data_IF_141603015409
#
_entry.id   IF_141603015409
#
_cell.length_a   1.000
_cell.length_b   1.000
_cell.length_c   1.000
_cell.angle_alpha   90.00
_cell.angle_beta   90.00
_cell.angle_gamma   90.00
#
_symmetry.space_group_name_H-M   'P 1'
#
loop_
_entity.id
_entity.type
_entity.pdbx_description
1 polymer ?
#
# COMPACT_ATOMS: atom_id res chain seq x y z
N UNK A 1 81.69 -6.92 -7.22
CA UNK A 1 81.49 -5.08 -6.74
C UNK A 1 81.31 -4.33 -7.67
N UNK A 2 80.58 -3.58 -7.45
CA UNK A 2 79.64 -3.08 -6.61
C UNK A 2 78.31 -2.95 -7.37
N UNK A 3 77.09 -3.12 -6.67
CA UNK A 3 76.36 -1.78 -6.18
C UNK A 3 75.53 -0.39 -6.80
N UNK A 4 74.49 0.15 -7.06
CA UNK A 4 73.43 0.85 -6.99
C UNK A 4 72.35 0.46 -6.88
N UNK A 5 71.32 0.58 -5.70
CA UNK A 5 69.97 0.67 -5.78
C UNK A 5 69.65 1.98 -5.60
N UNK A 6 68.53 2.28 -5.75
CA UNK A 6 67.42 3.78 -5.75
C UNK A 6 66.49 3.81 -4.51
N UNK A 7 66.79 4.19 -3.86
CA UNK A 7 66.38 4.59 -2.63
C UNK A 7 64.65 5.60 -2.55
N UNK A 8 63.52 4.82 -2.12
CA UNK A 8 62.70 6.00 -1.47
C UNK A 8 61.40 6.09 -2.70
N UNK A 9 60.22 5.18 -2.11
CA UNK A 9 58.97 5.85 -2.48
C UNK A 9 58.03 4.50 -1.49
N UNK A 10 58.81 4.51 -0.10
CA UNK A 10 57.78 4.42 1.20
C UNK A 10 57.35 5.70 2.18
N UNK A 11 56.63 6.25 1.60
CA UNK A 11 56.52 7.66 1.85
C UNK A 11 54.87 7.83 2.07
N UNK A 12 54.36 7.18 0.93
CA UNK A 12 52.47 7.44 1.00
C UNK A 12 51.58 6.71 2.00
N UNK A 13 51.72 5.33 2.42
CA UNK A 13 51.55 4.89 2.90
C UNK A 13 51.12 5.30 4.38
N UNK A 14 52.24 5.91 4.80
CA UNK A 14 52.42 6.33 6.29
C UNK A 14 51.81 7.22 6.60
N UNK A 15 51.23 7.83 5.71
CA UNK A 15 50.31 9.10 6.20
C UNK A 15 48.83 9.14 5.75
N UNK A 16 48.35 7.84 5.84
CA UNK A 16 46.82 7.04 5.32
C UNK A 16 46.46 6.25 6.90
N UNK A 17 47.59 6.12 7.49
CA UNK A 17 47.52 5.19 8.72
C UNK A 17 47.20 5.49 10.00
N UNK A 18 48.01 7.08 9.77
CA UNK A 18 47.55 8.00 10.74
C UNK A 18 46.53 9.06 10.87
N UNK A 19 46.01 8.95 9.83
CA UNK A 19 44.42 9.66 10.10
C UNK A 19 43.03 8.83 10.78
N UNK A 20 43.49 7.56 10.93
CA UNK A 20 42.11 6.68 11.52
C UNK A 20 42.32 6.55 13.07
N UNK A 21 43.79 6.84 13.51
CA UNK A 21 44.03 6.60 15.13
C UNK A 21 43.71 7.71 16.10
N UNK A 22 43.42 8.78 15.85
CA UNK A 22 42.60 10.03 16.58
C UNK A 22 41.08 10.51 16.21
N UNK A 23 40.75 9.62 16.96
CA UNK A 23 38.91 10.35 17.22
C UNK A 23 38.06 9.08 17.82
N UNK A 24 39.03 8.29 18.82
CA UNK A 24 37.68 7.45 19.68
C UNK A 24 37.41 8.63 21.12
N UNK A 25 36.35 8.51 20.94
CA UNK A 25 35.37 9.34 22.57
C UNK A 25 35.17 10.96 22.66
N UNK A 26 34.25 11.26 22.12
CA UNK A 26 33.72 12.37 22.51
C UNK A 26 32.60 12.87 21.90
N UNK A 27 31.35 12.91 22.18
CA UNK A 27 29.88 13.60 21.85
C UNK A 27 28.26 12.76 21.62
N UNK A 28 28.28 11.59 22.75
CA UNK A 28 26.87 11.54 22.90
C UNK A 28 26.37 12.80 23.82
N UNK A 29 24.98 13.54 23.74
CA UNK A 29 24.42 14.31 23.96
C UNK A 29 24.87 16.22 22.83
N UNK A 30 24.55 16.07 21.67
CA UNK A 30 24.21 17.19 21.38
C UNK A 30 23.77 17.51 19.74
N UNK A 31 22.69 16.97 19.71
CA UNK A 31 21.96 17.15 18.37
C UNK A 31 20.53 16.56 18.17
N UNK A 32 19.92 17.47 19.32
CA UNK A 32 18.10 17.47 19.45
C UNK A 32 18.10 19.07 19.82
N UNK A 33 18.36 19.95 18.94
CA UNK A 33 17.45 21.02 18.56
C UNK A 33 18.49 21.60 17.40
N UNK A 34 17.75 21.17 15.88
CA UNK A 34 17.58 22.33 15.00
C UNK A 34 17.43 21.81 14.01
N UNK A 35 16.11 21.71 13.56
CA UNK A 35 15.43 21.76 12.25
C UNK A 35 14.17 21.84 13.21
N UNK A 36 13.32 23.41 13.28
CA UNK A 36 12.19 24.39 13.00
C UNK A 36 12.04 24.77 12.28
N UNK A 37 11.01 25.11 11.53
CA UNK A 37 11.28 25.95 10.06
C UNK A 37 11.74 25.20 9.04
N UNK A 38 11.12 24.16 7.90
CA UNK A 38 10.71 24.58 6.74
C UNK A 38 9.43 23.57 6.48
N UNK A 39 8.16 24.12 6.55
CA UNK A 39 7.14 23.87 6.62
C UNK A 39 7.21 23.33 4.23
N UNK A 40 6.81 22.57 3.99
CA UNK A 40 6.51 22.80 2.42
C UNK A 40 5.03 22.89 2.54
N UNK A 41 5.31 24.52 1.28
CA UNK A 41 4.10 25.12 1.22
C UNK A 41 2.77 23.86 0.67
N UNK A 42 1.38 24.55 0.81
CA UNK A 42 0.46 23.84 0.53
C UNK A 42 0.50 24.14 -1.28
N UNK A 43 0.18 22.81 -1.77
CA UNK A 43 -0.23 23.15 -3.86
C UNK A 43 -1.92 23.17 -3.37
N UNK A 44 -2.27 24.36 -3.96
CA UNK A 44 -3.75 24.40 -4.03
C UNK A 44 -4.13 23.67 -5.27
N UNK A 45 -5.16 23.18 -4.91
CA UNK A 45 -6.38 22.92 -6.01
C UNK A 45 -6.04 22.57 -7.65
N UNK A 46 -6.44 21.21 -7.49
CA UNK A 46 -7.02 21.38 -9.01
C UNK A 46 -8.56 20.07 -8.41
N UNK A 47 -9.85 20.36 -8.76
CA UNK A 47 -10.71 20.38 -9.08
C UNK A 47 -11.18 18.62 -8.74
N UNK A 48 -11.85 17.93 -7.66
CA UNK A 48 -12.24 17.31 -7.71
C UNK A 48 -12.02 15.81 -7.46
N UNK A 49 -11.46 15.45 -6.31
CA UNK A 49 -11.46 14.46 -5.75
C UNK A 49 -11.27 14.66 -3.76
N UNK A 50 -12.77 14.23 -3.01
CA UNK A 50 -12.45 14.20 -1.55
C UNK A 50 -11.67 13.54 -1.18
N UNK A 51 -10.08 13.48 -0.76
CA UNK A 51 -9.81 12.17 -0.42
C UNK A 51 -9.51 12.38 1.47
N UNK A 52 -9.90 11.44 1.88
CA UNK A 52 -10.19 11.24 3.35
C UNK A 52 -8.99 10.40 3.29
N UNK A 53 -7.91 10.80 4.29
CA UNK A 53 -6.72 10.22 4.80
C UNK A 53 -6.78 9.84 5.99
N UNK A 54 -6.83 8.48 6.09
CA UNK A 54 -6.91 7.65 7.49
C UNK A 54 -5.12 7.86 7.76
N UNK A 55 -5.23 8.53 9.46
CA UNK A 55 -4.05 8.74 10.12
C UNK A 55 -3.64 7.14 10.76
N UNK A 56 -2.09 6.86 10.33
CA UNK A 56 -1.73 5.52 11.72
C UNK A 56 -2.33 5.61 13.10
N UNK A 57 -3.18 4.84 13.74
CA UNK A 57 -3.53 4.37 15.08
C UNK A 57 -2.06 3.50 15.20
N UNK A 58 -1.72 4.06 16.14
CA UNK A 58 -0.53 2.90 16.98
C UNK A 58 -1.52 1.84 17.85
N UNK A 59 -1.06 0.55 18.25
CA UNK A 59 -2.16 -0.62 18.54
C UNK A 59 -1.28 -0.93 19.92
N UNK A 60 -2.06 -0.07 20.72
CA UNK A 60 -1.62 -0.49 22.45
C UNK A 60 -2.51 -1.52 22.17
N UNK A 61 -2.11 -2.87 23.29
CA UNK A 61 -2.36 -4.49 23.48
C UNK A 61 -3.28 -4.68 24.68
N UNK A 62 -4.77 -4.23 24.28
CA UNK A 62 -5.31 -4.91 24.82
C UNK A 62 -6.01 -6.40 24.86
N UNK A 63 -5.82 -7.56 25.28
CA UNK A 63 -7.05 -8.61 24.70
C UNK A 63 -8.15 -8.89 24.55
N UNK A 64 -8.78 -8.79 23.30
CA UNK A 64 -10.35 -8.69 23.64
C UNK A 64 -10.77 -10.37 23.85
N UNK A 65 -11.28 -10.40 24.46
CA UNK A 65 -12.52 -11.55 25.39
C UNK A 65 -13.55 -11.84 24.37
N UNK A 66 -13.90 -12.51 23.59
CA UNK A 66 -15.12 -13.16 23.16
C UNK A 66 -15.82 -13.30 24.27
N UNK A 67 -17.35 -12.25 24.05
CA UNK A 67 -18.65 -12.75 24.94
C UNK A 67 -19.35 -13.58 24.26
N UNK A 68 -19.71 -15.19 25.11
CA UNK A 68 -20.54 -15.61 24.73
C UNK A 68 -21.90 -15.89 24.35
N UNK A 69 -22.40 -15.43 23.17
CA UNK A 69 -23.85 -15.31 22.69
C UNK A 69 -24.48 -16.28 23.17
N UNK A 70 -25.82 -16.34 23.61
CA UNK A 70 -26.75 -17.75 24.47
C UNK A 70 -27.60 -18.19 23.02
N UNK A 71 -27.71 -19.20 23.15
CA UNK A 71 -28.31 -19.82 22.03
C UNK A 71 -29.93 -19.43 21.15
N UNK A 72 -29.90 -19.19 20.03
CA UNK A 72 -31.12 -19.50 19.27
C UNK A 72 -31.74 -20.65 19.72
N UNK A 73 -32.70 -20.66 20.24
CA UNK A 73 -33.87 -21.42 20.48
C UNK A 73 -34.60 -21.00 20.03
N UNK A 74 -35.21 -21.79 18.77
CA UNK A 74 -36.54 -21.56 18.45
C UNK A 74 -37.34 -21.37 18.92
N UNK A 75 -38.25 -20.65 19.14
CA UNK A 75 -39.41 -20.20 19.85
C UNK A 75 -40.35 -20.78 19.14
N UNK A 76 -41.52 -21.62 18.73
CA UNK A 76 -42.57 -21.94 18.16
C UNK A 76 -43.69 -21.11 19.03
N UNK A 77 -44.19 -20.21 17.94
CA UNK A 77 -45.77 -19.82 18.96
C UNK A 77 -46.71 -20.79 18.56
N UNK A 78 -47.42 -20.92 19.60
CA UNK A 78 -48.45 -21.68 19.74
C UNK A 78 -49.85 -21.36 19.37
N UNK A 79 -49.75 -20.72 17.75
CA UNK A 79 -50.97 -20.29 17.49
C UNK A 79 -51.00 -20.27 15.84
N UNK A 80 -51.51 -21.27 14.90
CA UNK A 80 -50.55 -21.24 13.25
C UNK A 80 -51.59 -20.46 12.99
N UNK A 81 -51.21 -18.95 12.72
CA UNK A 81 -51.59 -17.80 11.82
C UNK A 81 -50.51 -17.64 10.48
N UNK A 82 -50.61 -17.87 9.09
CA UNK A 82 -49.83 -17.25 8.10
C UNK A 82 -49.53 -15.83 8.10
N UNK A 83 -48.40 -15.42 7.84
CA UNK A 83 -48.05 -14.19 8.24
C UNK A 83 -48.82 -13.41 6.33
N UNK A 84 -49.76 -12.93 6.32
CA UNK A 84 -50.20 -12.22 4.71
C UNK A 84 -48.71 -11.77 3.99
N UNK A 85 -48.49 -12.42 2.75
CA UNK A 85 -48.26 -11.27 1.75
C UNK A 85 -47.15 -10.52 1.90
N UNK A 86 -45.83 -10.66 1.55
CA UNK A 86 -44.76 -10.06 1.33
C UNK A 86 -45.46 -9.62 -0.14
N UNK A 87 -45.41 -8.39 -0.43
CA UNK A 87 -45.74 -7.58 -1.16
C UNK A 87 -44.01 -7.40 -2.35
N UNK A 88 -44.19 -8.19 -3.25
CA UNK A 88 -42.88 -8.35 -3.95
C UNK A 88 -43.24 -7.24 -5.11
N UNK A 89 -42.81 -5.93 -4.81
CA UNK A 89 -42.92 -5.05 -5.53
C UNK A 89 -42.15 -5.72 -6.96
N UNK A 90 -42.83 -5.34 -8.04
CA UNK A 90 -42.70 -4.98 -9.33
C UNK A 90 -41.17 -4.66 -10.02
N UNK A 91 -40.58 -3.85 -9.26
CA UNK A 91 -39.21 -3.27 -9.38
C UNK A 91 -37.91 -3.87 -8.87
N UNK A 92 -38.55 -5.00 -8.20
CA UNK A 92 -37.40 -5.39 -7.52
C UNK A 92 -35.79 -6.30 -8.00
N UNK A 93 -35.67 -6.16 -9.10
CA UNK A 93 -34.27 -6.01 -9.91
C UNK A 93 -33.39 -4.84 -9.47
N UNK A 94 -33.56 -3.77 -8.39
CA UNK A 94 -32.51 -2.97 -8.29
C UNK A 94 -31.50 -4.17 -7.45
N UNK A 95 -30.42 -3.94 -8.64
CA UNK A 95 -29.65 -4.91 -8.53
C UNK A 95 -29.03 -5.21 -7.00
N UNK A 96 -29.20 -6.53 -6.78
CA UNK A 96 -28.55 -7.38 -5.40
C UNK A 96 -27.06 -6.49 -5.58
N UNK A 97 -26.41 -6.53 -6.75
CA UNK A 97 -25.08 -5.69 -6.42
C UNK A 97 -25.00 -4.28 -5.93
N UNK A 98 -26.43 -3.70 -5.48
CA UNK A 98 -26.36 -2.53 -4.77
C UNK A 98 -26.30 -2.35 -3.33
N UNK A 99 -27.03 -3.77 -3.01
CA UNK A 99 -27.36 -3.31 -1.45
C UNK A 99 -26.33 -3.97 -0.92
N UNK A 100 -25.06 -4.60 -1.25
CA UNK A 100 -24.27 -5.56 -0.20
C UNK A 100 -22.88 -4.82 -0.64
N UNK A 101 -22.28 -4.74 0.29
CA UNK A 101 -20.60 -4.22 0.37
C UNK A 101 -19.56 -5.65 -0.60
N UNK A 102 -18.80 -5.24 -1.56
CA UNK A 102 -18.36 -5.98 -2.54
C UNK A 102 -16.69 -5.95 -2.31
N UNK A 103 -16.09 -7.21 -2.01
CA UNK A 103 -14.64 -6.81 -1.52
C UNK A 103 -13.94 -7.46 -2.38
N UNK A 104 -12.80 -7.00 -2.58
CA UNK A 104 -11.35 -7.85 -3.72
C UNK A 104 -10.18 -7.75 -2.65
N UNK A 105 -9.25 -8.88 -2.07
CA UNK A 105 -8.28 -8.83 -1.29
C UNK A 105 -7.01 -9.91 -2.53
N UNK A 106 -6.00 -9.36 -3.06
CA UNK A 106 -4.82 -10.13 -3.42
C UNK A 106 -3.78 -10.08 -3.11
N UNK A 107 -3.17 -10.66 -2.61
CA UNK A 107 -2.09 -10.87 -2.20
C UNK A 107 -0.63 -11.34 -3.05
N UNK A 108 0.60 -10.66 -2.98
CA UNK A 108 1.60 -11.19 -3.58
C UNK A 108 1.85 -12.85 -3.68
N UNK A 109 2.31 -13.25 -4.47
CA UNK A 109 3.38 -14.67 -5.22
C UNK A 109 4.39 -14.51 -4.55
N UNK A 110 5.27 -15.45 -3.34
CA UNK A 110 6.35 -15.59 -3.16
C UNK A 110 7.85 -15.60 -3.97
N UNK A 111 7.83 -14.46 -4.69
CA UNK A 111 8.72 -13.90 -5.72
C UNK A 111 9.47 -12.90 -5.61
N UNK A 112 10.45 -12.65 -5.96
CA UNK A 112 11.25 -10.95 -5.81
C UNK A 112 10.95 -10.57 -7.21
N UNK A 113 10.79 -8.83 -7.14
CA UNK A 113 10.30 -7.93 -8.26
C UNK A 113 11.58 -7.16 -7.97
N UNK A 114 12.43 -7.42 -8.96
CA UNK A 114 13.13 -6.17 -9.15
C UNK A 114 12.38 -4.75 -10.37
N UNK A 115 11.96 -3.97 -9.80
CA UNK A 115 11.10 -2.94 -10.67
C UNK A 115 11.63 -2.63 -11.73
N UNK A 116 12.72 -2.26 -12.35
CA UNK A 116 13.35 -1.83 -13.74
C UNK A 116 13.52 -3.11 -14.51
N UNK A 117 13.69 -4.38 -13.74
CA UNK A 117 13.69 -5.83 -14.81
C UNK A 117 12.86 -6.18 -15.14
N UNK A 118 11.90 -6.48 -13.99
CA UNK A 118 11.03 -6.94 -14.04
C UNK A 118 8.69 -6.19 -14.21
N UNK A 119 8.88 -5.15 -14.30
CA UNK A 119 7.65 -4.20 -14.19
C UNK A 119 7.67 -3.63 -15.49
N UNK A 120 6.50 -3.43 -16.43
CA UNK A 120 6.27 -2.76 -17.39
C UNK A 120 6.15 -1.53 -16.48
N UNK A 121 6.39 -0.31 -17.18
CA UNK A 121 6.39 1.05 -16.53
C UNK A 121 6.14 1.07 -14.93
N UNK A 122 6.61 -0.10 -13.85
CA UNK A 122 6.99 0.15 -12.70
C UNK A 122 5.62 -0.51 -12.06
N UNK A 123 4.37 -1.15 -13.09
CA UNK A 123 2.81 -1.77 -12.18
C UNK A 123 3.20 -3.07 -11.80
N UNK A 124 2.65 -3.32 -10.74
CA UNK A 124 3.03 -4.37 -9.79
C UNK A 124 2.01 -5.33 -10.32
N UNK A 125 2.35 -6.28 -11.02
CA UNK A 125 2.03 -7.61 -11.73
C UNK A 125 2.44 -9.06 -10.25
N UNK A 126 2.07 -10.20 -10.89
CA UNK A 126 2.24 -11.32 -9.98
C UNK A 126 1.44 -11.44 -8.99
N UNK A 127 -0.16 -11.33 -9.08
CA UNK A 127 -1.32 -11.01 -7.67
C UNK A 127 -1.98 -12.61 -7.54
N UNK A 128 -1.97 -13.17 -6.65
CA UNK A 128 -2.95 -13.82 -6.08
C UNK A 128 -4.42 -13.51 -5.37
N UNK A 129 -5.47 -13.98 -6.17
CA UNK A 129 -6.43 -14.01 -5.88
C UNK A 129 -7.11 -14.55 -4.60
N UNK A 130 -7.58 -14.20 -3.72
CA UNK A 130 -7.92 -14.83 -2.45
C UNK A 130 -9.18 -15.27 -2.41
N UNK A 131 -9.66 -13.84 -2.36
CA UNK A 131 -11.18 -13.39 -2.23
C UNK A 131 -11.46 -12.21 -2.98
N UNK A 132 -12.40 -12.77 -4.12
CA UNK A 132 -12.85 -11.64 -5.25
C UNK A 132 -14.36 -11.52 -5.31
N UNK A 133 -14.99 -10.54 -4.99
CA UNK A 133 -16.85 -10.53 -5.61
C UNK A 133 -16.97 -10.35 -6.91
N UNK A 134 -16.87 -11.39 -8.04
CA UNK A 134 -16.34 -11.62 -9.72
C UNK A 134 -17.69 -10.59 -9.99
N UNK A 135 -19.03 -10.18 -9.58
CA UNK A 135 -19.65 -9.19 -10.40
C UNK A 135 -19.33 -7.51 -10.23
N UNK A 136 -18.23 -7.16 -9.41
CA UNK A 136 -18.07 -5.87 -9.02
C UNK A 136 -16.17 -5.71 -9.27
N UNK A 137 -15.59 -6.85 -9.07
CA UNK A 137 -13.92 -6.78 -9.86
C UNK A 137 -13.68 -7.84 -10.41
N UNK A 138 -12.64 -6.81 -11.29
CA UNK A 138 -12.38 -8.27 -12.43
C UNK A 138 -10.57 -7.97 -12.64
N UNK A 139 -9.80 -9.08 -12.31
CA UNK A 139 -8.12 -8.62 -12.26
C UNK A 139 -7.77 -9.02 -13.36
N UNK A 140 -6.88 -8.21 -13.91
CA UNK A 140 -5.93 -8.40 -15.34
C UNK A 140 -4.95 -8.94 -14.95
N UNK A 141 -4.92 -10.31 -15.08
CA UNK A 141 -3.25 -10.72 -14.29
C UNK A 141 -2.00 -10.46 -15.20
N UNK A 142 -1.91 -10.18 -16.13
CA UNK A 142 -0.77 -9.54 -17.66
C UNK A 142 -0.54 -8.39 -17.12
N UNK A 143 -1.70 -7.05 -16.53
CA UNK A 143 -1.10 -6.10 -16.57
C UNK A 143 -1.06 -5.40 -15.09
N UNK A 144 -1.48 -6.44 -14.58
CA UNK A 144 -1.81 -6.11 -12.71
C UNK A 144 -2.79 -5.25 -12.43
N UNK A 145 -3.65 -4.59 -13.15
CA UNK A 145 -4.86 -3.88 -12.90
C UNK A 145 -5.91 -4.53 -12.38
N UNK A 146 -6.09 -3.98 -11.71
CA UNK A 146 -7.93 -4.53 -10.86
C UNK A 146 -9.31 -3.21 -11.19
N UNK A 147 -10.13 -4.21 -12.36
CA UNK A 147 -10.57 -3.18 -12.82
C UNK A 147 -12.05 -3.35 -11.62
N UNK A 148 -12.81 -1.74 -11.54
CA UNK A 148 -14.09 -2.29 -11.07
C UNK A 148 -15.17 -2.26 -12.31
N UNK A 149 -16.16 -2.81 -11.73
CA UNK A 149 -17.15 -3.67 -12.95
C UNK A 149 -18.50 -2.04 -12.59
N UNK A 150 -18.58 -1.68 -11.56
CA UNK A 150 -19.93 -1.12 -11.08
C UNK A 150 -19.38 -0.01 -10.77
N UNK A 151 -19.93 1.19 -11.28
CA UNK A 151 -20.08 2.50 -10.26
C UNK A 151 -20.22 2.59 -8.74
N UNK A 152 -19.56 3.23 -8.06
CA UNK A 152 -19.92 2.89 -6.32
C UNK A 152 -18.63 4.32 -5.58
N UNK A 153 -18.91 3.80 -4.20
CA UNK A 153 -17.95 4.63 -3.37
C UNK A 153 -16.73 3.09 -2.95
N UNK A 154 -15.58 3.70 -3.55
CA UNK A 154 -14.80 1.99 -3.45
C UNK A 154 -13.35 3.23 -1.72
N UNK A 155 -13.50 2.07 -1.01
CA UNK A 155 -12.41 2.07 -0.20
C UNK A 155 -11.09 1.32 -0.75
N UNK A 156 -9.86 1.98 -0.63
CA UNK A 156 -8.80 0.83 -1.67
C UNK A 156 -7.73 1.16 -0.78
N UNK A 157 -7.18 -0.17 -0.24
CA UNK A 157 -6.10 -0.30 0.57
C UNK A 157 -4.78 -0.77 -0.30
N UNK A 158 -3.67 -0.45 0.30
CA UNK A 158 -2.80 -1.44 -0.49
C UNK A 158 -1.23 -1.30 0.84
N UNK A 159 -0.59 -2.28 0.69
CA UNK A 159 1.29 -2.44 1.46
C UNK A 159 1.74 -3.36 0.07
N UNK A 160 3.37 -2.92 0.38
CA UNK A 160 4.06 -3.19 -0.69
C UNK A 160 5.40 -3.41 0.45
N UNK A 161 6.00 -4.54 0.51
CA UNK A 161 7.29 -4.84 0.93
C UNK A 161 8.36 -4.59 0.30
N UNK A 162 9.23 -3.51 0.58
CA UNK A 162 10.64 -3.13 0.03
C UNK A 162 11.66 -3.85 0.55
N UNK A 163 12.65 -4.73 0.26
CA UNK A 163 13.76 -5.44 0.85
C UNK A 163 15.73 -4.80 0.45
N UNK A 164 15.26 -4.35 -0.59
CA UNK A 164 16.48 -3.35 -1.34
C UNK A 164 16.15 -2.00 -1.78
N UNK A 165 17.25 -1.36 -1.79
CA UNK A 165 17.42 0.62 -2.51
C UNK A 165 18.78 0.29 -2.68
N UNK A 166 19.20 0.47 -3.93
CA UNK A 166 20.61 0.65 -4.72
C UNK A 166 21.07 2.02 -4.04
N UNK A 167 20.02 3.01 -5.03
CA UNK A 167 20.73 4.50 -5.38
C UNK A 167 19.96 5.54 -4.24
N UNK A 168 18.99 4.92 -3.84
CA UNK A 168 17.81 5.84 -2.90
C UNK A 168 17.79 5.38 -1.60
N UNK A 169 17.70 6.64 -0.66
CA UNK A 169 17.26 6.18 0.53
C UNK A 169 15.97 6.23 0.86
N UNK A 170 15.18 6.44 -0.74
CA UNK A 170 13.89 6.26 -0.08
C UNK A 170 12.98 5.55 -0.84
N UNK A 171 12.09 4.90 -0.73
CA UNK A 171 11.35 4.03 -1.05
C UNK A 171 9.79 4.13 -1.81
N UNK A 172 9.25 4.70 -3.25
CA UNK A 172 7.74 5.51 -3.01
C UNK A 172 7.31 4.03 -3.86
N UNK A 173 5.52 4.46 -3.70
CA UNK A 173 4.88 3.33 -4.79
C UNK A 173 3.24 4.67 -4.48
N UNK A 174 2.93 4.35 -5.88
CA UNK A 174 1.37 5.39 -6.18
C UNK A 174 0.40 3.63 -6.30
N UNK A 175 -0.59 4.13 -5.64
CA UNK A 175 -2.37 3.68 -6.16
C UNK A 175 -2.77 4.44 -7.30
N UNK A 176 -2.62 3.89 -8.07
CA UNK A 176 -3.17 4.40 -9.30
C UNK A 176 -4.90 4.37 -9.71
N UNK A 177 -5.52 5.25 -10.23
CA UNK A 177 -6.71 4.93 -10.62
C UNK A 177 -6.42 5.55 -12.26
N UNK A 178 -6.92 4.38 -12.85
CA UNK A 178 -6.44 4.47 -14.44
C UNK A 178 -4.86 4.92 -14.91
N UNK A 179 -4.67 6.32 -14.79
CA UNK A 179 -3.36 6.24 -15.12
C UNK A 179 -2.90 7.89 -14.34
N UNK A 180 -3.82 7.88 -13.18
CA UNK A 180 -3.77 9.29 -12.47
C UNK A 180 -3.49 8.52 -11.29
N UNK A 181 -2.31 9.36 -10.43
CA UNK A 181 -2.25 8.64 -9.01
C UNK A 181 -2.96 9.35 -8.19
N UNK A 182 -3.50 8.15 -7.32
CA UNK A 182 -4.86 8.56 -6.27
C UNK A 182 -4.22 8.71 -4.74
N UNK A 183 -3.28 7.58 -4.27
CA UNK A 183 -2.56 7.59 -2.70
C UNK A 183 -0.99 7.51 -2.98
N UNK A 184 0.23 7.52 -2.17
CA UNK A 184 1.30 7.47 -2.89
C UNK A 184 1.41 6.90 -1.07
N UNK A 185 2.21 5.91 -1.08
CA UNK A 185 3.50 5.34 0.13
C UNK A 185 4.58 5.80 0.16
N UNK A 186 5.29 6.63 1.00
CA UNK A 186 6.54 7.03 0.69
C UNK A 186 6.81 6.85 2.32
N UNK A 187 8.30 5.59 1.91
CA UNK A 187 9.25 5.60 3.37
C UNK A 187 10.77 5.71 3.53
N UNK A 188 11.38 6.11 4.10
CA UNK A 188 13.03 5.85 4.14
C UNK A 188 13.47 5.05 4.73
N UNK A 189 14.36 4.24 3.68
CA UNK A 189 15.15 3.18 3.86
C UNK A 189 16.53 3.16 3.79
N UNK A 190 17.37 2.12 4.41
CA UNK A 190 18.85 2.65 4.55
C UNK A 190 19.41 1.78 3.04
N UNK A 191 20.38 3.18 2.57
CA UNK A 191 20.51 2.27 1.43
C UNK A 191 21.67 0.88 1.24
N UNK A 192 21.93 -0.10 0.48
CA UNK A 192 22.48 -0.80 0.41
C UNK A 192 23.17 -1.91 1.14
N UNK A 193 21.62 -2.00 2.42
CA UNK A 193 21.41 -2.81 2.85
C UNK A 193 20.23 -3.78 2.61
N UNK A 194 20.32 -4.94 2.92
CA UNK A 194 19.14 -5.96 2.83
C UNK A 194 17.85 -5.53 3.77
N UNK A 195 17.11 -5.05 3.93
CA UNK A 195 15.96 -4.77 4.96
C UNK A 195 14.91 -4.62 4.48
N UNK A 196 13.89 -5.29 5.27
CA UNK A 196 12.30 -5.43 4.85
C UNK A 196 11.62 -4.45 5.66
N UNK A 197 11.16 -3.67 4.68
CA UNK A 197 10.23 -2.41 4.99
C UNK A 197 8.70 -2.71 4.38
N UNK A 198 8.03 -2.43 5.48
CA UNK A 198 6.50 -2.77 4.85
C UNK A 198 5.83 -1.25 4.51
N UNK A 199 5.02 -0.62 3.52
CA UNK A 199 4.94 1.00 2.99
C UNK A 199 3.20 0.56 3.01
N UNK A 200 1.82 0.80 3.59
CA UNK A 200 1.08 1.03 3.90
C UNK A 200 0.10 2.33 3.71
N UNK A 201 -0.48 2.46 2.78
CA UNK A 201 -1.45 3.45 2.09
C UNK A 201 -3.08 2.87 2.19
N UNK A 202 -4.47 3.97 2.44
CA UNK A 202 -5.19 3.62 2.02
C UNK A 202 -6.22 4.80 1.80
N UNK A 203 -7.50 4.71 1.17
CA UNK A 203 -8.22 6.20 0.84
C UNK A 203 -9.43 5.34 0.40
N UNK A 204 -10.61 6.17 0.38
CA UNK A 204 -11.69 6.32 -0.46
C UNK A 204 -11.78 7.22 -1.51
N UNK A 205 -12.18 6.83 -2.76
CA UNK A 205 -12.78 7.17 -3.94
C UNK A 205 -13.70 6.56 -4.45
N UNK A 206 -15.14 7.92 -5.54
CA UNK A 206 -15.72 7.35 -6.49
C UNK A 206 -14.95 6.98 -7.58
N UNK A 207 -15.54 5.38 -8.16
CA UNK A 207 -15.02 5.04 -9.51
C UNK A 207 -16.40 4.57 -10.34
N UNK A 208 -15.93 4.64 -11.48
CA UNK A 208 -16.96 4.44 -12.35
C UNK A 208 -16.64 3.06 -12.93
N UNK A 209 -17.52 2.27 -13.38
CA UNK A 209 -17.51 1.18 -14.27
C UNK A 209 -16.08 1.41 -15.28
N UNK A 210 -15.55 -0.11 -15.21
CA UNK A 210 -14.39 0.10 -16.03
C UNK A 210 -13.15 0.89 -15.85
N UNK A 211 -13.16 1.74 -14.37
CA UNK A 211 -12.21 2.14 -13.96
C UNK A 211 -11.11 0.93 -13.80
N UNK A 212 -9.87 1.45 -13.43
CA UNK A 212 -8.82 0.49 -13.38
C UNK A 212 -7.85 0.73 -12.07
N UNK A 213 -7.84 -0.04 -10.90
CA UNK A 213 -7.22 0.18 -9.86
C UNK A 213 -4.97 -0.56 -9.93
N UNK A 214 -4.40 -0.07 -9.82
CA UNK A 214 -3.11 -0.91 -10.18
C UNK A 214 -1.77 0.14 -8.79
N UNK A 215 -1.06 -0.94 -8.71
CA UNK A 215 0.34 -0.22 -7.55
C UNK A 215 1.35 0.23 -8.65
N UNK A 216 1.82 1.30 -8.98
CA UNK A 216 2.87 1.39 -9.48
C UNK A 216 3.75 2.33 -8.77
N UNK A 217 5.39 1.69 -8.65
CA UNK A 217 6.59 1.91 -8.40
C UNK A 217 7.05 2.67 -8.97
N UNK A 218 7.61 3.96 -7.53
CA UNK A 218 8.10 5.39 -8.56
C UNK A 218 9.42 5.14 -8.59
N UNK A 219 10.01 3.98 -7.93
CA UNK A 219 11.97 4.55 -8.53
C UNK A 219 11.97 2.75 -8.96
N UNK A 220 12.78 2.97 -10.23
CA UNK A 220 13.17 1.80 -10.68
C UNK A 220 14.00 0.68 -9.59
N UNK A 221 15.17 1.41 -9.34
CA UNK A 221 15.86 0.65 -8.39
C UNK A 221 15.96 0.42 -7.49
N UNK A 222 14.21 -0.39 -7.25
CA UNK A 222 13.67 -0.96 -6.01
C UNK A 222 13.68 -2.55 -6.20
N UNK A 223 13.59 -3.03 -5.03
CA UNK A 223 13.31 -4.46 -4.90
C UNK A 223 12.63 -4.59 -3.89
N UNK A 224 11.40 -5.78 -4.62
CA UNK A 224 9.90 -5.76 -3.93
C UNK A 224 9.78 -7.45 -3.51
N UNK A 225 9.56 -7.22 -2.36
CA UNK A 225 9.09 -9.02 -1.65
C UNK A 225 7.49 -9.28 -2.13
N UNK A 226 7.45 -9.86 -3.00
CA UNK A 226 5.86 -10.51 -2.95
C UNK A 226 5.57 -11.20 -2.28
N UNK A 227 6.17 -11.51 -1.02
CA UNK A 227 4.96 -12.72 -0.08
C UNK A 227 3.70 -12.09 0.29
N UNK A 228 2.76 -13.37 0.82
CA UNK A 228 1.13 -13.12 0.57
C UNK A 228 0.85 -12.27 1.59
N UNK A 229 1.58 -12.38 3.00
CA UNK A 229 1.16 -11.32 4.04
C UNK A 229 1.71 -10.30 3.78
N UNK A 230 2.83 -9.71 3.19
CA UNK A 230 3.47 -8.34 3.37
C UNK A 230 3.18 -7.34 1.97
N UNK A 231 2.74 -8.08 0.76
CA UNK A 231 2.48 -6.78 -0.52
C UNK A 231 1.17 -7.46 -1.17
N UNK A 232 0.04 -6.40 -0.55
CA UNK A 232 -1.31 -7.13 -0.89
C UNK A 232 -2.13 -5.64 -1.81
N UNK A 233 -3.17 -5.86 -2.25
CA UNK A 233 -3.91 -4.42 -2.72
C UNK A 233 -5.38 -5.53 -2.67
N UNK A 234 -6.29 -4.37 -1.97
CA UNK A 234 -7.53 -4.59 -2.15
C UNK A 234 -8.58 -3.61 -2.01
N UNK A 235 -9.45 -4.20 -2.25
CA UNK A 235 -10.71 -2.71 -2.26
C UNK A 235 -12.26 -3.88 -1.63
N UNK A 236 -12.75 -2.34 -1.50
CA UNK A 236 -14.16 -2.68 -0.87
C UNK A 236 -15.48 -1.95 -1.10
N UNK A 237 -16.06 -2.05 -2.14
CA UNK A 237 -17.11 -0.97 -2.79
C UNK A 237 -18.22 -1.31 -1.45
N UNK A 238 -18.00 0.04 -1.11
CA UNK A 238 -19.04 0.18 0.14
C UNK A 238 -20.58 0.77 0.03
N UNK A 239 -20.90 1.55 -1.56
CA UNK A 239 -22.13 1.41 -2.38
C UNK A 239 -22.28 1.78 -3.18
N UNK A 240 -23.69 2.55 -3.46
CA UNK A 240 -23.55 3.74 -4.42
C UNK A 240 -22.76 5.33 -4.39
N UNK A 241 -22.27 5.52 -5.08
CA UNK A 241 -21.91 6.88 -5.53
C UNK A 241 -22.93 8.08 -5.13
N UNK A 242 -22.92 8.80 -4.07
CA UNK A 242 -23.61 10.24 -4.03
C UNK A 242 -23.88 10.72 -5.16
N UNK A 243 -25.37 11.17 -5.70
CA UNK A 243 -25.54 11.71 -6.77
C UNK A 243 -25.06 13.30 -7.32
N UNK A 244 -24.44 12.97 -8.01
CA UNK A 244 -23.54 14.35 -8.63
C UNK A 244 -24.11 15.68 -8.33
N UNK A 245 -23.96 16.25 -7.11
CA UNK A 245 -24.74 18.07 -6.56
C UNK A 245 -24.48 18.68 -8.13
N UNK A 246 -25.70 19.09 -8.71
CA UNK A 246 -25.87 20.01 -9.65
C UNK A 246 -25.50 21.48 -8.81
N UNK A 247 -24.39 21.79 -9.95
CA UNK A 247 -23.79 23.50 -9.51
C UNK A 247 -23.85 24.59 -10.16
#
# INVERSE_FOLDING_TARGET
MPSIAPKGASRINDLIQNHMETNGKKGKKARKALLVHLAPQALQGHRGHQVFLASQVSLGTTPWVPQDHPDRQALLDPQGHRDPLVFKDPQGAESEIARYPAVVHLQGQETTIQVKEDLSEGVLRNWKMISMHHKVFKMHSRSGELEVLVDGTYFIYSQVEVYYLNFTDIASYEVMVDKTPFLRCTRSIETGQRKFNTCYTAGVCLLRARQKISIRMVYEDTSISMTNHTTFLGSIRLGEAPPASHS
#
